data_IF_555036781765
#
_entry.id   IF_555036781765
#
_cell.length_a   1.000
_cell.length_b   1.000
_cell.length_c   1.000
_cell.angle_alpha   90.00
_cell.angle_beta   90.00
_cell.angle_gamma   90.00
#
_symmetry.space_group_name_H-M   'P 1'
#
loop_
_entity.id
_entity.type
_entity.pdbx_description
1 polymer ?
#
# COMPACT_ATOMS: atom_id res chain seq x y z
N UNK A 1 23.72 18.97 33.17
CA UNK A 1 23.92 18.25 31.53
C UNK A 1 23.33 19.74 30.86
N UNK A 2 24.77 20.46 29.76
CA UNK A 2 24.49 21.43 28.83
C UNK A 2 23.53 21.21 27.66
N UNK A 3 22.37 22.21 27.35
CA UNK A 3 21.57 22.12 26.28
C UNK A 3 21.52 21.26 25.70
N UNK A 4 23.18 21.07 24.72
CA UNK A 4 23.56 20.86 23.58
C UNK A 4 23.68 19.56 23.94
N UNK A 5 24.02 18.85 25.30
CA UNK A 5 24.19 17.54 25.57
C UNK A 5 22.67 16.61 25.83
N UNK A 6 21.59 17.46 26.40
CA UNK A 6 20.26 17.37 26.21
C UNK A 6 19.83 16.83 24.93
N UNK A 7 20.48 18.04 23.85
CA UNK A 7 19.56 18.04 22.64
C UNK A 7 20.17 16.68 22.11
N UNK A 8 21.38 16.34 22.08
CA UNK A 8 22.14 15.64 21.69
C UNK A 8 21.95 14.02 22.29
N UNK A 9 21.09 13.30 23.68
CA UNK A 9 20.99 12.45 23.98
C UNK A 9 19.74 12.04 23.57
N UNK A 10 18.52 13.14 23.07
CA UNK A 10 17.40 12.79 22.39
C UNK A 10 17.45 12.43 21.25
N UNK A 11 18.41 13.42 19.92
CA UNK A 11 18.76 12.73 19.07
C UNK A 11 18.97 11.77 19.04
N UNK A 12 20.03 11.23 19.75
CA UNK A 12 20.41 9.50 19.86
C UNK A 12 19.60 9.06 20.25
N UNK A 13 18.95 9.12 21.31
CA UNK A 13 17.35 8.07 21.27
C UNK A 13 16.77 7.80 20.60
N UNK A 14 16.22 8.95 19.71
CA UNK A 14 15.44 8.73 18.21
C UNK A 14 16.18 7.57 17.20
N UNK A 15 17.66 8.42 17.30
CA UNK A 15 18.55 7.59 16.13
C UNK A 15 17.86 6.15 16.50
N UNK A 16 18.41 5.74 17.86
CA UNK A 16 18.44 3.93 17.92
C UNK A 16 16.80 3.64 18.08
N UNK A 17 15.46 4.34 18.11
CA UNK A 17 14.09 3.86 18.17
C UNK A 17 13.91 3.95 16.31
N UNK A 18 14.69 4.66 15.44
CA UNK A 18 14.67 4.59 14.25
C UNK A 18 15.02 3.09 13.16
N UNK A 19 16.56 2.70 14.17
CA UNK A 19 17.36 1.91 13.80
C UNK A 19 16.17 0.44 14.41
N UNK A 20 15.92 0.49 15.56
CA UNK A 20 15.45 -0.55 16.10
C UNK A 20 14.04 -0.95 14.77
N UNK A 21 13.11 0.06 14.63
CA UNK A 21 12.05 -0.46 13.87
C UNK A 21 12.65 -0.54 12.10
N UNK A 22 13.60 -0.59 11.51
CA UNK A 22 14.65 -0.51 10.26
C UNK A 22 15.03 -1.92 10.24
N UNK A 23 15.41 -2.29 11.28
CA UNK A 23 16.24 -3.82 11.62
C UNK A 23 15.05 -4.42 11.95
N UNK A 24 13.91 -4.42 12.54
CA UNK A 24 12.45 -5.18 12.68
C UNK A 24 12.06 -5.59 11.41
N UNK A 25 11.67 -4.56 10.72
CA UNK A 25 11.52 -4.40 9.09
C UNK A 25 12.52 -5.91 8.34
N UNK A 26 13.61 -5.10 8.39
CA UNK A 26 14.50 -6.08 7.71
C UNK A 26 14.54 -7.49 7.72
N UNK A 27 14.25 -7.55 9.41
CA UNK A 27 14.50 -9.00 9.33
C UNK A 27 13.50 -9.44 9.72
N UNK A 28 11.85 -8.86 9.69
CA UNK A 28 10.92 -9.89 8.89
C UNK A 28 10.94 -10.05 7.69
N UNK A 29 11.13 -9.23 7.07
CA UNK A 29 11.46 -9.43 5.34
C UNK A 29 12.22 -10.73 5.11
N UNK A 30 13.52 -10.18 5.82
CA UNK A 30 14.80 -11.42 6.07
C UNK A 30 14.22 -12.99 6.31
N UNK A 31 12.72 -12.97 6.99
CA UNK A 31 12.88 -14.37 7.33
C UNK A 31 11.20 -14.71 7.07
N UNK A 32 10.51 -13.59 6.99
CA UNK A 32 8.97 -13.94 6.59
C UNK A 32 8.83 -14.22 4.92
N UNK A 33 9.40 -12.95 3.97
CA UNK A 33 9.10 -12.83 2.23
C UNK A 33 10.21 -13.47 1.58
N UNK A 34 11.14 -14.94 2.23
CA UNK A 34 11.96 -15.27 1.53
C UNK A 34 11.60 -15.96 0.51
N UNK A 35 10.27 -16.71 0.29
CA UNK A 35 9.91 -17.22 -0.66
C UNK A 35 8.45 -16.91 -0.68
N UNK A 36 7.54 -17.21 -1.85
CA UNK A 36 6.37 -17.01 -1.39
C UNK A 36 5.54 -17.69 -0.66
N UNK A 37 4.49 -17.90 0.26
CA UNK A 37 3.90 -18.76 1.21
C UNK A 37 3.43 -19.55 0.32
N UNK A 38 3.35 -21.06 0.47
CA UNK A 38 2.05 -22.04 0.07
C UNK A 38 1.06 -22.13 0.86
N UNK A 39 0.06 -22.37 0.21
CA UNK A 39 -1.51 -22.63 0.83
C UNK A 39 -1.00 -23.58 1.80
N UNK A 40 -1.43 -22.77 3.24
CA UNK A 40 -1.37 -23.65 4.51
C UNK A 40 -2.43 -24.56 4.93
N UNK A 41 -3.12 -24.34 4.13
CA UNK A 41 -4.51 -24.99 4.54
C UNK A 41 -5.55 -25.13 4.05
N UNK A 42 -6.38 -26.55 3.90
CA UNK A 42 -7.47 -27.14 3.13
C UNK A 42 -8.21 -26.01 2.54
N UNK A 43 -8.16 -25.97 0.74
CA UNK A 43 -8.83 -24.69 0.23
C UNK A 43 -10.66 -24.60 0.17
N UNK A 44 -10.63 -26.23 0.67
CA UNK A 44 -12.05 -26.47 0.50
C UNK A 44 -13.02 -26.35 1.95
N UNK A 45 -12.03 -25.55 2.90
CA UNK A 45 -12.63 -24.94 3.99
C UNK A 45 -13.02 -23.77 4.34
N UNK A 46 -12.06 -23.01 3.52
CA UNK A 46 -12.16 -21.63 3.53
C UNK A 46 -13.12 -20.66 2.93
N UNK A 47 -13.08 -19.51 3.11
CA UNK A 47 -14.41 -18.88 2.89
C UNK A 47 -14.72 -18.14 1.38
N UNK A 48 -15.62 -18.01 0.85
CA UNK A 48 -15.68 -17.20 -0.80
C UNK A 48 -15.68 -16.07 -0.57
N UNK A 49 -14.66 -15.28 -1.67
CA UNK A 49 -14.51 -14.71 -2.00
C UNK A 49 -14.27 -13.74 -3.31
N UNK A 50 -15.21 -12.44 -3.19
CA UNK A 50 -15.32 -11.53 -4.62
C UNK A 50 -14.14 -10.48 -4.61
N UNK A 51 -13.45 -10.84 -5.85
CA UNK A 51 -12.63 -10.02 -6.47
C UNK A 51 -13.03 -8.80 -6.78
N UNK A 52 -12.61 -7.42 -6.54
CA UNK A 52 -13.40 -6.50 -7.21
C UNK A 52 -12.02 -5.16 -7.94
N UNK A 53 -12.13 -5.09 -8.99
CA UNK A 53 -10.72 -4.34 -9.58
C UNK A 53 -11.31 -3.21 -10.41
N UNK A 54 -11.15 -2.04 -10.06
CA UNK A 54 -11.79 -0.80 -10.60
C UNK A 54 -10.84 -0.73 -11.84
N UNK A 55 -11.48 -0.71 -13.22
CA UNK A 55 -10.53 -0.24 -14.42
C UNK A 55 -10.93 0.95 -14.27
N UNK A 56 -9.56 1.84 -15.31
CA UNK A 56 -9.49 3.02 -16.37
C UNK A 56 -8.83 3.04 -16.99
N UNK A 57 -9.06 3.12 -18.58
CA UNK A 57 -8.16 2.89 -19.00
C UNK A 57 -6.89 2.18 -19.46
N UNK A 58 -5.66 1.59 -20.22
CA UNK A 58 -5.04 0.84 -20.30
C UNK A 58 -3.88 0.91 -19.73
N UNK A 59 -3.50 0.25 -18.45
CA UNK A 59 -1.91 0.34 -17.57
C UNK A 59 -0.90 -0.80 -18.77
N UNK A 60 0.27 -0.34 -18.13
CA UNK A 60 1.41 -1.46 -18.72
C UNK A 60 0.82 -3.01 -18.28
N UNK A 61 0.93 -3.42 -18.66
CA UNK A 61 1.15 -5.22 -18.78
C UNK A 61 -0.71 -5.42 -18.18
N UNK A 62 -2.00 -4.66 -18.38
CA UNK A 62 -2.83 -4.28 -17.82
C UNK A 62 -3.70 -6.11 -18.12
N UNK A 63 -3.38 -6.80 -18.90
CA UNK A 63 -3.95 -7.96 -19.49
C UNK A 63 -3.54 -9.20 -18.87
N UNK A 64 -2.75 -9.11 -18.21
CA UNK A 64 -1.63 -9.74 -17.30
C UNK A 64 -2.29 -9.42 -15.75
N UNK A 65 -1.97 -8.22 -15.03
CA UNK A 65 -2.54 -7.95 -13.90
C UNK A 65 -3.80 -8.62 -13.76
N UNK A 66 -4.97 -8.32 -14.41
CA UNK A 66 -6.21 -8.60 -14.43
C UNK A 66 -6.36 -9.98 -14.82
N UNK A 67 -5.72 -10.91 -15.32
CA UNK A 67 -5.55 -12.30 -15.32
C UNK A 67 -5.44 -13.16 -14.40
N UNK A 68 -3.89 -12.47 -13.77
CA UNK A 68 -4.23 -13.23 -12.46
C UNK A 68 -4.94 -13.60 -11.10
N UNK A 69 -6.05 -12.80 -11.48
CA UNK A 69 -7.08 -12.98 -10.32
C UNK A 69 -7.75 -14.43 -11.09
N UNK A 70 -7.95 -14.72 -12.75
CA UNK A 70 -8.45 -15.98 -12.99
C UNK A 70 -7.77 -17.04 -12.55
N UNK A 71 -6.22 -16.63 -12.22
CA UNK A 71 -5.12 -17.59 -11.68
C UNK A 71 -4.75 -18.25 -10.47
N UNK A 72 -5.76 -17.43 -9.91
CA UNK A 72 -5.62 -18.24 -8.27
C UNK A 72 -5.68 -19.25 -8.17
N UNK A 73 -4.65 -19.61 -7.01
CA UNK A 73 -4.70 -21.27 -6.70
C UNK A 73 -5.89 -21.65 -5.45
N UNK A 74 -7.41 -21.10 -5.77
CA UNK A 74 -8.75 -20.97 -5.22
C UNK A 74 -9.64 -21.77 -5.88
N UNK A 75 -10.32 -22.53 -4.98
CA UNK A 75 -11.96 -23.20 -5.61
C UNK A 75 -12.95 -22.12 -6.41
N UNK A 76 -12.99 -22.80 -7.66
CA UNK A 76 -13.39 -21.51 -9.04
C UNK A 76 -14.97 -21.53 -8.63
N UNK A 77 -15.53 -22.17 -7.97
CA UNK A 77 -16.79 -22.26 -7.30
C UNK A 77 -17.27 -21.26 -5.69
N UNK A 78 -15.80 -21.20 -5.53
CA UNK A 78 -15.86 -19.97 -4.06
C UNK A 78 -15.38 -18.24 -4.40
N UNK A 79 -14.83 -18.07 -5.88
CA UNK A 79 -14.26 -17.19 -6.94
C UNK A 79 -15.29 -16.60 -7.47
N UNK A 80 -15.47 -14.73 -6.90
CA UNK A 80 -16.34 -14.04 -7.84
C UNK A 80 -14.90 -12.91 -7.99
N UNK A 81 -15.32 -12.71 -9.45
CA UNK A 81 -14.58 -11.31 -10.22
C UNK A 81 -15.65 -10.33 -10.65
N UNK A 82 -15.03 -9.10 -10.33
CA UNK A 82 -16.08 -8.13 -10.79
C UNK A 82 -14.72 -7.01 -11.45
N UNK A 83 -15.18 -6.81 -12.75
CA UNK A 83 -14.69 -5.51 -13.48
C UNK A 83 -14.91 -4.33 -13.31
N UNK A 84 -14.98 -3.56 -12.43
CA UNK A 84 -15.79 -1.91 -12.52
C UNK A 84 -14.86 -1.21 -13.47
N UNK A 85 -15.78 -0.60 -14.80
CA UNK A 85 -15.54 0.83 -15.70
C UNK A 85 -16.89 1.44 -15.17
N UNK A 86 -16.20 2.46 -15.57
CA UNK A 86 -17.17 3.76 -15.34
C UNK A 86 -18.07 4.17 -16.61
N UNK A 87 -17.37 3.70 -17.90
CA UNK A 87 -18.16 3.99 -19.04
C UNK A 87 -17.53 2.90 -20.05
N UNK A 88 -18.87 2.07 -21.21
CA UNK A 88 -18.64 0.92 -21.71
C UNK A 88 -17.45 1.04 -23.03
N UNK A 89 -16.99 2.90 -23.23
CA UNK A 89 -16.39 2.95 -24.03
C UNK A 89 -14.59 3.29 -23.85
N UNK A 90 -14.34 2.37 -22.58
CA UNK A 90 -13.27 2.63 -22.01
C UNK A 90 -12.46 1.49 -23.03
N UNK A 91 -10.92 1.75 -22.96
CA UNK A 91 -9.99 0.55 -23.78
C UNK A 91 -9.83 -0.70 -23.12
N UNK A 92 -10.01 -0.76 -22.21
CA UNK A 92 -9.77 -1.59 -21.52
C UNK A 92 -10.71 -2.92 -21.81
N UNK A 93 -12.40 -2.59 -22.00
CA UNK A 93 -13.14 -3.68 -22.59
C UNK A 93 -13.14 -4.55 -23.65
N UNK A 94 -11.99 -4.65 -24.07
CA UNK A 94 -11.71 -5.85 -25.20
C UNK A 94 -10.79 -6.87 -24.76
N UNK A 95 -9.93 -6.41 -24.18
CA UNK A 95 -9.59 -7.38 -22.71
C UNK A 95 -10.12 -8.35 -21.80
N UNK A 96 -10.87 -7.42 -21.33
CA UNK A 96 -11.82 -7.81 -20.34
C UNK A 96 -12.72 -8.92 -20.71
N UNK A 97 -13.56 -8.69 -21.83
CA UNK A 97 -14.07 -9.49 -22.75
C UNK A 97 -13.40 -10.77 -23.18
N UNK A 98 -12.19 -11.10 -23.46
CA UNK A 98 -11.67 -11.77 -24.24
C UNK A 98 -11.22 -12.96 -22.65
N UNK A 99 -10.93 -11.80 -21.38
CA UNK A 99 -10.50 -12.72 -20.20
C UNK A 99 -11.18 -13.79 -19.62
N UNK A 100 -12.62 -13.04 -19.95
CA UNK A 100 -13.91 -13.79 -19.37
C UNK A 100 -13.93 -15.00 -20.39
N UNK A 101 -14.08 -14.57 -21.20
CA UNK A 101 -13.86 -15.62 -22.84
C UNK A 101 -12.85 -17.06 -22.62
N UNK A 102 -11.85 -16.38 -22.03
CA UNK A 102 -10.45 -17.35 -21.85
C UNK A 102 -10.86 -18.53 -20.41
N UNK A 103 -11.54 -17.55 -19.66
CA UNK A 103 -11.95 -18.28 -18.56
C UNK A 103 -13.56 -18.54 -17.83
N UNK A 104 -14.26 -19.33 -18.82
CA UNK A 104 -15.81 -19.49 -18.84
C UNK A 104 -16.26 -20.35 -17.74
N UNK A 105 -15.42 -20.91 -16.81
CA UNK A 105 -15.88 -21.84 -15.40
C UNK A 105 -15.65 -20.73 -14.12
N UNK A 106 -15.13 -19.43 -14.33
CA UNK A 106 -15.18 -18.33 -13.10
C UNK A 106 -15.91 -17.48 -13.31
N UNK A 107 -16.75 -17.66 -12.13
CA UNK A 107 -18.11 -16.43 -12.24
C UNK A 107 -17.21 -14.75 -12.23
N UNK A 108 -17.04 -14.66 -13.60
CA UNK A 108 -16.52 -13.37 -13.55
C UNK A 108 -17.29 -12.48 -14.66
N UNK A 109 -17.80 -11.20 -14.69
CA UNK A 109 -18.69 -10.02 -14.70
C UNK A 109 -17.92 -8.71 -15.20
N UNK A 110 -18.18 -7.81 -16.02
CA UNK A 110 -17.88 -6.68 -16.22
C UNK A 110 -19.77 -5.47 -15.78
N UNK A 111 -18.98 -4.96 -15.14
CA UNK A 111 -19.88 -3.66 -14.41
C UNK A 111 -19.45 -2.39 -14.63
N UNK A 112 -20.53 -1.96 -15.34
CA UNK A 112 -20.46 -0.22 -16.31
C UNK A 112 -21.19 0.60 -15.22
N UNK A 113 -20.32 1.65 -14.65
CA UNK A 113 -21.48 2.65 -13.91
C UNK A 113 -22.47 3.36 -15.00
N UNK A 114 -23.66 3.51 -14.43
CA UNK A 114 -25.04 4.27 -15.01
C UNK A 114 -24.64 5.68 -14.55
N UNK A 115 -25.33 6.41 -15.80
CA UNK A 115 -24.38 7.67 -15.59
C UNK A 115 -25.59 8.93 -14.54
N UNK A 116 -25.06 8.93 -13.72
CA UNK A 116 -25.94 10.14 -12.65
C UNK A 116 -26.24 9.05 -11.28
N UNK A 117 -25.92 7.83 -11.57
CA UNK A 117 -26.06 6.97 -10.26
C UNK A 117 -24.73 6.37 -9.65
N UNK A 118 -24.38 6.88 -10.08
CA UNK A 118 -22.96 6.35 -9.17
C UNK A 118 -21.56 7.05 -8.77
N UNK A 119 -22.20 8.21 -8.44
CA UNK A 119 -21.93 9.31 -7.90
C UNK A 119 -21.83 9.36 -6.63
N UNK A 120 -21.27 9.19 -6.00
CA UNK A 120 -20.68 9.40 -3.94
C UNK A 120 -20.04 10.42 -3.62
N UNK A 121 -18.97 10.80 -4.74
CA UNK A 121 -18.05 11.85 -4.16
C UNK A 121 -16.75 12.08 -5.13
N UNK A 122 -15.95 13.28 -4.79
CA UNK A 122 -15.13 13.13 -5.82
C UNK A 122 -13.85 12.33 -6.13
N UNK A 123 -13.94 11.12 -5.23
CA UNK A 123 -13.23 9.98 -5.50
C UNK A 123 -13.98 9.00 -6.64
N UNK A 124 -13.39 8.72 -8.24
CA UNK A 124 -13.93 7.54 -9.34
C UNK A 124 -13.51 6.69 -8.79
N UNK A 125 -12.11 5.95 -7.69
CA UNK A 125 -11.82 5.11 -7.97
C UNK A 125 -13.11 4.56 -6.99
N UNK A 126 -13.52 5.17 -5.90
CA UNK A 126 -14.57 4.62 -4.95
C UNK A 126 -15.95 4.26 -5.70
N UNK A 127 -16.46 5.07 -6.69
CA UNK A 127 -17.53 5.69 -7.45
C UNK A 127 -17.37 4.42 -8.36
N UNK A 128 -16.75 3.88 -8.69
CA UNK A 128 -16.18 2.71 -9.74
C UNK A 128 -16.49 1.46 -8.54
N UNK A 129 -15.87 1.26 -7.54
CA UNK A 129 -15.98 0.45 -6.63
C UNK A 129 -17.44 0.24 -6.30
N UNK A 130 -18.35 1.33 -5.99
CA UNK A 130 -19.60 1.04 -4.93
C UNK A 130 -20.50 0.07 -6.02
N UNK A 131 -20.42 0.16 -6.82
CA UNK A 131 -21.37 -0.88 -7.70
C UNK A 131 -20.56 -2.81 -7.38
N UNK A 132 -19.50 -2.49 -7.58
CA UNK A 132 -19.40 -3.88 -7.02
C UNK A 132 -18.88 -4.53 -5.56
N UNK A 133 -18.92 -3.24 -4.97
CA UNK A 133 -19.00 -3.88 -3.63
C UNK A 133 -20.75 -3.59 -2.82
N UNK A 134 -21.63 -3.44 -3.97
CA UNK A 134 -23.07 -3.84 -3.89
C UNK A 134 -23.15 -5.29 -4.60
N UNK A 135 -22.91 -5.86 -5.58
CA UNK A 135 -23.08 -6.65 -6.42
C UNK A 135 -22.30 -7.85 -5.98
N UNK A 136 -21.54 -7.64 -5.13
CA UNK A 136 -20.59 -8.72 -4.43
C UNK A 136 -21.26 -10.00 -3.92
N UNK A 137 -21.20 -11.23 -4.41
CA UNK A 137 -21.68 -12.29 -4.33
C UNK A 137 -21.29 -13.04 -2.90
N UNK A 138 -20.05 -12.52 -2.34
CA UNK A 138 -19.41 -13.22 -0.72
C UNK A 138 -19.32 -11.95 0.19
N UNK A 139 -19.14 -12.06 1.25
CA UNK A 139 -18.50 -11.12 2.22
C UNK A 139 -17.71 -10.50 2.47
N UNK A 140 -16.24 -11.40 2.35
CA UNK A 140 -15.24 -11.13 1.90
C UNK A 140 -15.07 -10.64 0.30
N UNK A 141 -14.55 -9.34 0.18
CA UNK A 141 -14.24 -8.70 -0.79
C UNK A 141 -12.61 -8.77 -0.86
N UNK A 142 -12.34 -8.63 -2.14
CA UNK A 142 -10.81 -8.03 -2.33
C UNK A 142 -10.79 -7.02 -3.60
N UNK A 143 -9.87 -5.91 -3.13
CA UNK A 143 -10.24 -4.94 -3.79
C UNK A 143 -8.42 -5.01 -4.14
N UNK A 144 -8.62 -5.08 -5.47
CA UNK A 144 -6.98 -5.01 -6.19
C UNK A 144 -7.29 -3.82 -7.52
N UNK A 145 -6.19 -3.09 -7.65
CA UNK A 145 -6.02 -1.92 -8.33
C UNK A 145 -5.84 -2.68 -9.82
N UNK A 146 -6.11 -2.26 -11.01
CA UNK A 146 -6.20 -2.77 -12.23
C UNK A 146 -4.74 -3.49 -12.80
N UNK A 147 -3.59 -2.12 -12.23
CA UNK A 147 -2.18 -2.61 -12.90
C UNK A 147 -1.63 -2.92 -11.77
N UNK A 148 -2.13 -3.68 -10.73
CA UNK A 148 -1.43 -4.89 -9.68
C UNK A 148 -0.98 -6.53 -10.43
N UNK A 149 -0.48 -7.04 -10.40
CA UNK A 149 -0.26 -8.53 -10.84
C UNK A 149 -0.12 -9.02 -9.26
N UNK A 150 -0.63 -10.20 -9.16
CA UNK A 150 -0.95 -10.68 -7.84
C UNK A 150 -0.75 -12.17 -7.89
N UNK A 151 0.27 -12.59 -7.06
CA UNK A 151 0.77 -14.26 -7.01
C UNK A 151 -0.39 -15.18 -6.74
N UNK A 152 -0.38 -16.71 -7.44
CA UNK A 152 -1.22 -17.38 -7.32
C UNK A 152 -2.22 -17.73 -5.98
N UNK A 153 -1.19 -17.62 -4.91
CA UNK A 153 -1.71 -18.08 -3.55
C UNK A 153 -2.06 -16.89 -2.39
N UNK A 154 -2.35 -15.80 -3.12
CA UNK A 154 -2.73 -14.58 -2.42
C UNK A 154 -3.90 -14.70 -1.48
N UNK A 155 -5.08 -15.37 -2.50
CA UNK A 155 -6.10 -15.61 -2.15
C UNK A 155 -6.43 -16.57 -0.71
N UNK A 156 -6.13 -17.35 -1.12
CA UNK A 156 -5.92 -18.73 -0.30
C UNK A 156 -5.40 -18.36 1.34
N UNK A 157 -4.04 -17.33 1.09
CA UNK A 157 -3.06 -17.01 2.31
C UNK A 157 -4.42 -16.03 2.86
N UNK A 158 -4.64 -15.13 2.21
CA UNK A 158 -5.45 -13.85 3.05
C UNK A 158 -6.89 -14.67 3.68
N UNK A 159 -7.10 -15.10 3.20
CA UNK A 159 -8.61 -16.04 3.34
C UNK A 159 -8.31 -16.31 4.84
N UNK A 160 -7.73 -17.46 4.66
CA UNK A 160 -6.55 -18.18 5.89
C UNK A 160 -6.29 -17.56 7.09
N UNK A 161 -5.41 -16.25 7.03
CA UNK A 161 -5.00 -15.10 7.50
C UNK A 161 -6.42 -14.59 8.23
N UNK A 162 -7.47 -14.15 7.63
CA UNK A 162 -8.66 -13.38 8.24
C UNK A 162 -9.17 -14.80 8.98
N UNK A 163 -9.46 -15.42 9.01
CA UNK A 163 -10.08 -16.57 9.59
C UNK A 163 -9.73 -17.02 10.64
N UNK A 164 -8.42 -17.65 10.64
CA UNK A 164 -7.40 -17.94 12.13
C UNK A 164 -6.42 -16.90 12.73
N UNK A 165 -6.88 -15.74 12.41
CA UNK A 165 -6.65 -14.19 13.28
C UNK A 165 -5.11 -14.51 13.19
N UNK A 166 -4.08 -14.43 12.04
CA UNK A 166 -2.71 -14.60 11.74
C UNK A 166 -2.06 -13.70 11.12
N UNK A 167 -1.07 -12.85 11.49
CA UNK A 167 0.40 -11.71 10.88
C UNK A 167 1.28 -12.71 10.46
N UNK A 168 1.98 -12.67 9.40
CA UNK A 168 2.79 -13.57 8.42
C UNK A 168 2.79 -14.71 9.00
N UNK A 169 1.61 -15.35 9.28
CA UNK A 169 1.81 -16.70 9.00
C UNK A 169 1.99 -16.96 10.76
N UNK A 170 1.91 -16.00 11.73
CA UNK A 170 1.55 -16.12 13.37
C UNK A 170 0.51 -15.66 13.70
N UNK A 171 -0.25 -16.90 14.91
CA UNK A 171 -0.97 -17.02 15.41
C UNK A 171 -1.09 -15.31 16.23
N UNK A 172 -2.19 -14.42 16.06
CA UNK A 172 -2.21 -13.18 17.21
C UNK A 172 -2.71 -13.29 18.11
N UNK A 173 -2.99 -13.35 19.15
CA UNK A 173 -3.73 -13.25 20.54
C UNK A 173 -4.58 -13.14 20.55
N UNK A 174 -5.50 -14.05 20.74
CA UNK A 174 -7.40 -13.84 20.53
C UNK A 174 -8.14 -12.67 21.48
N UNK A 175 -7.08 -12.21 22.15
CA UNK A 175 -8.01 -11.26 23.49
C UNK A 175 -6.58 -10.33 23.02
N UNK A 176 -6.87 -9.77 21.97
CA UNK A 176 -6.42 -8.58 21.26
C UNK A 176 -7.32 -8.53 19.98
N UNK A 177 -7.00 -7.14 19.72
CA UNK A 177 -7.65 -6.99 17.73
C UNK A 177 -7.78 -7.51 17.06
N UNK A 178 -9.01 -8.42 16.67
CA UNK A 178 -8.93 -9.46 14.95
C UNK A 178 -8.40 -9.12 14.19
N UNK A 179 -7.95 -9.67 13.26
CA UNK A 179 -7.63 -9.48 11.96
C UNK A 179 -8.88 -9.20 10.81
N UNK A 180 -8.91 -8.00 11.05
CA UNK A 180 -10.44 -7.43 9.86
C UNK A 180 -9.87 -6.82 8.62
N UNK A 181 -8.77 -6.73 8.44
CA UNK A 181 -8.12 -5.93 7.12
C UNK A 181 -7.02 -7.01 6.90
N UNK A 182 -6.63 -7.80 5.40
CA UNK A 182 -5.45 -8.64 4.90
C UNK A 182 -4.87 -7.48 3.90
N UNK A 183 -3.74 -6.72 3.75
CA UNK A 183 -2.96 -6.14 2.66
C UNK A 183 -2.01 -6.50 2.44
N UNK A 184 -1.04 -6.68 1.38
CA UNK A 184 0.10 -6.64 0.88
C UNK A 184 0.64 -5.76 0.69
N UNK A 185 2.44 -6.41 0.62
CA UNK A 185 3.59 -5.37 0.76
C UNK A 185 3.67 -4.82 -1.03
N UNK A 186 3.76 -4.04 -0.96
CA UNK A 186 3.08 -3.20 -2.73
C UNK A 186 5.03 -3.10 -2.92
N UNK A 187 5.19 -3.72 -4.16
CA UNK A 187 6.27 -3.68 -5.11
C UNK A 187 6.44 -3.18 -6.29
N UNK A 188 7.16 -2.52 -7.22
CA UNK A 188 6.88 -1.53 -8.88
C UNK A 188 8.17 -2.22 -9.03
N UNK A 189 7.58 -2.86 -10.28
CA UNK A 189 8.97 -3.48 -10.98
C UNK A 189 9.27 -2.59 -12.54
N UNK A 190 10.31 -1.84 -12.56
CA UNK A 190 10.40 -1.47 -14.11
C UNK A 190 11.04 -2.45 -15.24
N UNK A 191 9.98 -1.89 -16.31
CA UNK A 191 9.98 -3.17 -17.27
C UNK A 191 11.11 -2.04 -18.45
N UNK A 192 11.46 -1.09 -18.21
CA UNK A 192 12.42 -0.52 -19.32
C UNK A 192 13.53 -0.13 -18.56
N UNK A 193 14.58 -0.72 -19.51
CA UNK A 193 16.06 -0.54 -18.91
C UNK A 193 16.86 1.03 -19.00
N UNK A 194 16.05 2.56 -19.27
CA UNK A 194 16.40 3.23 -19.77
C UNK A 194 15.61 4.17 -18.60
N UNK A 195 14.54 3.51 -18.32
CA UNK A 195 13.20 3.69 -17.97
C UNK A 195 14.01 4.75 -16.28
N UNK A 196 14.64 6.00 -15.64
CA UNK A 196 15.05 6.60 -14.27
C UNK A 196 13.71 6.93 -13.60
N UNK A 197 13.00 7.16 -13.92
CA UNK A 197 11.49 7.56 -13.07
C UNK A 197 11.16 6.10 -12.50
N UNK A 198 10.87 5.14 -13.14
CA UNK A 198 10.34 4.12 -13.22
C UNK A 198 11.39 2.70 -11.88
N UNK A 199 12.54 3.13 -12.69
CA UNK A 199 13.61 2.58 -11.43
C UNK A 199 14.16 3.05 -9.97
N UNK A 200 13.56 4.77 -9.76
CA UNK A 200 13.84 5.02 -8.31
C UNK A 200 12.28 4.85 -7.71
N UNK A 201 11.51 4.53 -8.77
CA UNK A 201 10.05 4.37 -7.95
C UNK A 201 10.40 2.70 -7.02
N UNK A 202 11.11 1.69 -7.93
CA UNK A 202 11.46 0.57 -7.65
C UNK A 202 11.95 0.40 -6.26
N UNK A 203 13.78 1.61 -6.81
CA UNK A 203 14.17 1.02 -5.74
C UNK A 203 13.58 1.68 -4.34
N UNK A 204 12.94 3.23 -4.22
CA UNK A 204 12.15 3.05 -3.26
C UNK A 204 11.23 2.05 -3.06
N UNK A 205 10.47 1.48 -3.58
CA UNK A 205 9.69 0.27 -3.37
C UNK A 205 10.42 -0.82 -2.35
N UNK A 206 11.66 -1.35 -3.02
CA UNK A 206 12.30 -2.47 -2.47
C UNK A 206 13.28 -1.99 -1.46
N UNK A 207 13.13 -0.66 -1.21
CA UNK A 207 14.17 -0.75 -0.06
C UNK A 207 13.66 0.06 1.25
N UNK A 208 13.20 1.62 0.69
CA UNK A 208 12.89 2.50 2.25
C UNK A 208 11.44 2.12 2.78
N UNK A 209 10.54 1.85 1.58
CA UNK A 209 9.26 1.79 1.81
C UNK A 209 8.46 0.44 2.62
N UNK A 210 9.22 -0.46 1.90
CA UNK A 210 8.83 -1.97 2.50
C UNK A 210 9.39 -2.22 4.15
N UNK A 211 10.92 -1.99 3.80
CA UNK A 211 11.30 -2.31 5.46
C UNK A 211 10.04 -1.53 6.95
N UNK A 212 9.88 -0.26 6.31
CA UNK A 212 9.32 0.58 7.78
C UNK A 212 7.85 0.19 7.23
N UNK A 213 7.21 0.25 6.18
CA UNK A 213 5.88 -0.38 5.79
C UNK A 213 5.43 -2.08 6.90
N UNK A 214 6.14 -2.90 6.80
CA UNK A 214 6.26 -4.75 7.32
C UNK A 214 6.26 -4.12 8.55
N UNK A 215 7.90 -3.57 9.09
CA UNK A 215 7.54 -3.19 10.58
C UNK A 215 6.67 -2.42 11.10
N UNK A 216 5.91 -1.05 10.57
CA UNK A 216 5.04 -0.39 11.08
C UNK A 216 3.63 -1.53 11.33
N UNK A 217 3.46 -1.59 10.58
CA UNK A 217 2.20 -3.06 10.23
C UNK A 217 2.51 -4.15 11.11
N UNK A 218 3.84 -5.28 11.75
CA UNK A 218 3.82 -5.85 12.42
C UNK A 218 3.83 -5.05 14.25
N UNK A 219 3.78 -3.37 14.13
CA UNK A 219 3.86 -3.17 15.40
C UNK A 219 2.72 -2.76 15.58
N UNK A 220 1.43 -2.48 14.34
CA UNK A 220 0.41 -2.65 15.14
C UNK A 220 -0.20 -1.25 16.01
N UNK A 221 0.81 -0.64 15.80
CA UNK A 221 -0.16 1.15 16.70
C UNK A 221 -1.40 1.40 16.42
N UNK A 222 -1.72 1.31 14.73
CA UNK A 222 -2.26 2.50 14.26
C UNK A 222 -2.32 1.10 12.83
N UNK A 223 -3.55 1.12 12.11
CA UNK A 223 -3.97 0.53 10.32
C UNK A 223 -2.76 1.80 9.33
N UNK A 224 -2.08 0.98 9.21
CA UNK A 224 -0.95 1.39 7.97
C UNK A 224 -1.15 0.40 6.28
N UNK A 225 -2.16 0.77 5.83
CA UNK A 225 -2.60 0.18 4.43
C UNK A 225 -2.45 1.12 3.61
N UNK A 226 -2.03 0.50 2.18
CA UNK A 226 -2.11 1.06 1.12
C UNK A 226 -3.16 0.66 0.41
N UNK A 227 -3.58 1.59 -0.90
CA UNK A 227 -4.63 1.10 -2.07
C UNK A 227 -4.46 -0.03 -3.08
N UNK A 228 -3.80 -0.40 -3.28
CA UNK A 228 -2.92 -1.30 -3.93
C UNK A 228 -4.20 -2.91 -4.22
N UNK A 229 -3.71 -3.42 -2.90
CA UNK A 229 -4.35 -4.52 -2.76
C UNK A 229 -5.06 -4.93 -1.52
N UNK A 230 -6.47 -4.97 -1.11
CA UNK A 230 -7.16 -4.73 0.47
C UNK A 230 -7.52 -5.39 0.26
N UNK A 231 -7.83 -6.86 1.21
CA UNK A 231 -9.21 -7.67 1.59
C UNK A 231 -9.77 -7.66 3.21
N UNK A 232 -11.01 -7.74 3.10
CA UNK A 232 -11.87 -7.50 4.51
C UNK A 232 -13.12 -8.03 4.02
N UNK A 233 -14.11 -8.02 5.06
CA UNK A 233 -15.28 -8.09 5.04
C UNK A 233 -15.94 -7.32 4.75
N UNK A 234 -17.52 -7.15 3.92
CA UNK A 234 -18.58 -6.19 3.78
C UNK A 234 -19.16 -6.02 5.09
N UNK A 235 -19.39 -7.12 6.00
CA UNK A 235 -20.67 -7.15 6.60
C UNK A 235 -19.18 -5.86 8.32
N UNK A 236 -18.15 -5.74 8.08
CA UNK A 236 -17.52 -5.42 8.78
C UNK A 236 -17.16 -3.59 8.65
N UNK A 237 -17.24 -3.75 7.22
CA UNK A 237 -17.19 -2.35 6.96
C UNK A 237 -18.64 -1.37 7.00
N UNK A 238 -19.73 -2.35 6.61
CA UNK A 238 -21.17 -1.98 6.90
C UNK A 238 -21.32 -1.20 7.90
N UNK A 239 -21.02 -2.90 9.36
CA UNK A 239 -21.24 -2.27 10.77
C UNK A 239 -20.01 -1.07 11.14
N UNK A 240 -18.85 -1.30 10.51
CA UNK A 240 -18.25 0.39 10.85
C UNK A 240 -18.68 1.34 10.49
N UNK A 241 -19.28 1.78 9.03
CA UNK A 241 -20.05 3.01 9.15
C UNK A 241 -21.11 3.01 9.81
N UNK A 242 -22.14 2.51 10.05
CA UNK A 242 -23.20 2.42 10.97
C UNK A 242 -22.65 2.95 12.27
N UNK A 243 -21.49 2.16 12.60
CA UNK A 243 -21.39 2.77 14.23
C UNK A 243 -20.66 4.22 13.82
N UNK A 244 -19.98 4.45 13.02
CA UNK A 244 -19.32 6.34 13.11
C UNK A 244 -20.53 7.50 13.54
N UNK A 245 -21.97 6.74 13.68
CA UNK A 245 -23.24 7.90 14.16
C UNK A 245 -22.99 7.79 15.40
N UNK A 246 -22.43 6.77 16.11
CA UNK A 246 -22.90 6.70 17.69
C UNK A 246 -21.98 6.75 18.53
N UNK A 247 -20.82 6.50 18.02
CA UNK A 247 -19.27 6.50 18.58
C UNK A 247 -18.29 7.48 17.96
N UNK A 248 -17.81 8.41 19.19
CA UNK A 248 -17.02 9.46 18.38
C UNK A 248 -15.70 9.00 18.18
N UNK A 249 -14.88 9.02 17.41
CA UNK A 249 -13.97 9.18 17.21
C UNK A 249 -12.78 10.62 16.51
N UNK A 250 -11.76 10.48 16.25
CA UNK A 250 -10.77 11.65 16.11
C UNK A 250 -10.31 11.58 14.57
N UNK A 251 -10.64 10.33 13.43
CA UNK A 251 -10.86 11.02 12.10
C UNK A 251 -12.91 10.93 11.83
N UNK A 252 -13.40 10.87 12.56
CA UNK A 252 -15.09 10.68 11.95
C UNK A 252 -15.60 11.56 12.95
N UNK A 253 -15.42 12.81 13.77
CA UNK A 253 -16.00 13.50 14.40
C UNK A 253 -16.74 15.02 14.19
N UNK A 254 -16.47 15.34 12.57
CA UNK A 254 -17.11 16.12 12.13
C UNK A 254 -18.71 15.95 12.12
N UNK A 255 -19.93 16.90 12.06
CA UNK A 255 -21.07 16.82 12.09
C UNK A 255 -21.90 16.36 10.89
N UNK A 256 -21.24 17.06 9.38
CA UNK A 256 -20.99 16.74 8.32
C UNK A 256 -20.88 14.97 8.00
N UNK A 257 -19.80 14.74 8.27
CA UNK A 257 -19.33 13.27 8.28
C UNK A 257 -20.13 12.28 9.48
N UNK A 258 -20.64 12.33 10.26
CA UNK A 258 -21.28 11.86 10.87
C UNK A 258 -23.13 11.65 10.27
N UNK A 259 -23.45 12.85 10.14
CA UNK A 259 -24.70 12.68 9.20
C UNK A 259 -24.46 11.97 7.77
N UNK A 260 -23.17 11.94 7.48
CA UNK A 260 -23.33 11.28 5.85
C UNK A 260 -23.12 10.24 6.18
N UNK A 261 -22.32 9.73 7.28
CA UNK A 261 -22.23 7.85 7.78
C UNK A 261 -23.47 7.12 8.12
N UNK A 262 -24.84 7.98 8.49
CA UNK A 262 -25.86 7.54 8.60
C UNK A 262 -26.69 7.78 8.04
N UNK A 263 -26.63 8.78 6.49
CA UNK A 263 -27.70 8.44 5.85
C UNK A 263 -27.42 7.93 4.49
N UNK A 264 -25.52 7.18 4.46
CA UNK A 264 -25.48 5.67 4.03
C UNK A 264 -25.66 4.45 4.89
N UNK A 265 -25.55 4.27 5.88
CA UNK A 265 -26.00 3.20 6.25
C UNK A 265 -27.71 2.85 6.61
N UNK A 266 -28.22 3.94 6.41
CA UNK A 266 -29.72 3.98 6.35
C UNK A 266 -29.89 3.35 5.04
N UNK A 267 -29.44 3.17 4.14
CA UNK A 267 -29.88 2.62 2.55
C UNK A 267 -29.80 1.08 2.78
N UNK A 268 -28.84 0.59 3.94
CA UNK A 268 -28.81 -0.90 4.41
C UNK A 268 -27.30 -1.39 3.72
N UNK A 269 -27.17 -3.21 4.04
CA UNK A 269 -26.05 -3.42 4.19
C UNK A 269 -25.17 -3.12 2.44
N UNK A 270 -23.91 -3.49 2.07
CA UNK A 270 -23.58 -3.04 0.61
C UNK A 270 -23.63 -1.68 0.20
N UNK A 271 -23.61 -0.71 0.70
CA UNK A 271 -23.75 0.47 0.84
C UNK A 271 -22.40 1.14 0.91
N UNK A 272 -21.94 1.20 2.33
CA UNK A 272 -20.92 1.46 2.89
C UNK A 272 -19.61 2.09 2.45
N UNK A 273 -19.11 1.36 1.00
CA UNK A 273 -17.78 1.89 0.10
C UNK A 273 -18.11 3.08 0.30
N UNK A 274 -19.66 3.54 -0.16
CA UNK A 274 -19.77 4.51 -1.17
C UNK A 274 -19.32 5.68 0.19
N UNK A 275 -19.50 6.08 1.05
CA UNK A 275 -19.27 7.11 2.47
C UNK A 275 -17.30 7.45 2.31
N UNK A 276 -16.67 6.79 1.94
CA UNK A 276 -15.32 6.52 1.59
C UNK A 276 -15.22 7.87 0.38
N UNK A 277 -16.07 7.84 -0.34
CA UNK A 277 -16.08 8.83 -1.68
C UNK A 277 -15.64 9.81 -1.73
N UNK A 278 -15.43 10.29 -0.52
CA UNK A 278 -15.10 11.80 -0.16
C UNK A 278 -13.51 12.13 0.24
N UNK A 279 -13.21 10.70 0.29
CA UNK A 279 -11.53 10.99 0.77
C UNK A 279 -10.53 10.17 -0.68
N UNK A 280 -9.56 11.12 -0.49
CA UNK A 280 -8.47 10.97 -1.65
C UNK A 280 -7.55 9.06 -0.90
N UNK A 281 -7.84 9.15 0.07
CA UNK A 281 -6.59 7.74 0.75
C UNK A 281 -8.46 7.25 1.23
N UNK A 282 -9.10 6.82 0.56
CA UNK A 282 -10.38 5.89 0.65
C UNK A 282 -9.77 4.98 1.45
N UNK A 283 -8.99 4.24 1.52
CA UNK A 283 -8.08 3.05 2.21
C UNK A 283 -7.49 2.79 2.89
N UNK A 284 -6.94 4.29 3.44
CA UNK A 284 -6.51 4.26 4.81
C UNK A 284 -7.65 4.73 5.64
N UNK A 285 -8.68 5.25 5.55
CA UNK A 285 -10.04 5.59 5.88
C UNK A 285 -10.74 4.65 6.53
N UNK A 286 -10.70 3.53 5.30
CA UNK A 286 -11.35 2.27 5.66
C UNK A 286 -10.65 1.48 6.76
N UNK A 287 -9.55 1.43 6.40
CA UNK A 287 -8.45 0.86 7.36
C UNK A 287 -8.75 1.59 9.23
N UNK A 288 -8.66 3.04 8.77
CA UNK A 288 -9.57 3.41 10.71
C UNK A 288 -10.88 3.02 10.56
N UNK A 289 -11.56 2.90 10.17
CA UNK A 289 -12.83 2.24 10.26
C UNK A 289 -13.10 1.18 10.83
N UNK A 290 -12.13 0.04 10.38
CA UNK A 290 -12.15 -1.10 10.93
C UNK A 290 -11.33 -1.16 11.89
N UNK A 291 -10.40 -0.37 12.28
CA UNK A 291 -9.80 0.00 13.30
C UNK A 291 -10.68 0.25 14.39
N UNK A 292 -11.41 1.02 14.20
CA UNK A 292 -11.74 1.96 15.50
C UNK A 292 -12.74 1.44 15.87
N UNK A 293 -13.87 0.93 14.81
CA UNK A 293 -15.60 0.42 15.07
C UNK A 293 -15.77 -0.70 15.09
N UNK A 294 -14.92 -1.46 14.50
CA UNK A 294 -14.90 -3.07 14.40
C UNK A 294 -13.68 -3.72 15.45
N UNK A 295 -13.10 -2.85 16.19
CA UNK A 295 -12.06 -3.31 17.41
C UNK A 295 -10.64 -4.76 16.40
N UNK A 296 -10.57 -4.00 14.96
CA UNK A 296 -9.82 -4.81 14.44
C UNK A 296 -8.17 -4.08 14.46
N UNK A 297 -7.49 -5.13 13.53
CA UNK A 297 -6.20 -5.01 12.86
C UNK A 297 -6.35 -5.33 11.51
N UNK A 298 -5.05 -4.84 11.53
CA UNK A 298 -4.25 -5.19 9.81
C UNK A 298 -3.37 -6.44 9.84
N UNK A 299 -3.00 -7.22 8.70
CA UNK A 299 -2.43 -8.63 8.95
C UNK A 299 -1.73 -8.04 7.27
N UNK A 300 -0.52 -8.72 6.99
CA UNK A 300 0.61 -9.25 6.25
C UNK A 300 0.29 -10.85 5.84
N UNK A 301 0.43 -11.23 5.20
CA UNK A 301 0.56 -13.12 4.65
C UNK A 301 1.52 -13.42 4.04
N UNK A 302 2.92 -12.73 4.20
CA UNK A 302 4.11 -12.98 3.60
C UNK A 302 4.04 -12.83 2.26
N UNK A 303 2.97 -12.59 1.14
CA UNK A 303 2.91 -12.03 -0.23
C UNK A 303 2.99 -11.25 -0.27
N UNK A 304 3.23 -10.48 -1.58
CA UNK A 304 3.70 -8.84 -2.43
C UNK A 304 2.74 -9.03 -3.55
N UNK A 305 2.36 -7.93 -3.30
CA UNK A 305 1.37 -7.35 -4.84
C UNK A 305 2.51 -6.20 -5.70
N UNK A 306 2.01 -6.88 -7.57
CA UNK A 306 3.54 -6.25 -7.97
C UNK A 306 2.74 -5.28 -8.99
N UNK A 307 3.43 -4.02 -8.80
CA UNK A 307 2.56 -3.10 -10.31
C UNK A 307 4.11 -3.57 -11.24
N UNK A 308 3.57 -3.57 -12.68
CA UNK A 308 4.73 -3.45 -13.79
C UNK A 308 4.27 -1.81 -14.12
N UNK A 309 5.79 -1.16 -14.01
CA UNK A 309 6.06 0.18 -14.63
C UNK A 309 6.60 0.54 -15.65
N UNK A 310 6.29 1.20 -16.62
CA UNK A 310 6.48 1.47 -17.75
C UNK A 310 7.21 3.16 -17.91
N UNK A 311 7.85 3.97 -18.23
CA UNK A 311 7.67 5.39 -18.13
C UNK A 311 7.65 5.77 -19.79
N UNK A 312 6.25 5.99 -19.81
CA UNK A 312 5.51 6.94 -21.20
C UNK A 312 6.62 8.03 -21.73
N UNK A 313 7.46 8.74 -20.30
CA UNK A 313 7.93 9.80 -20.70
C UNK A 313 9.08 9.77 -19.72
N UNK A 314 10.24 9.75 -20.14
CA UNK A 314 11.63 9.83 -18.84
C UNK A 314 12.00 10.49 -18.13
N UNK A 315 11.15 11.17 -17.20
CA UNK A 315 11.66 11.88 -16.01
C UNK A 315 11.99 11.62 -14.31
N UNK A 316 12.69 11.96 -14.35
CA UNK A 316 12.94 11.92 -12.65
C UNK A 316 11.79 13.16 -12.38
N UNK A 317 11.26 14.01 -12.86
CA UNK A 317 10.25 14.59 -12.27
C UNK A 317 9.15 14.21 -12.26
N UNK A 318 8.44 13.13 -13.21
CA UNK A 318 7.41 12.26 -12.61
C UNK A 318 7.36 11.36 -11.56
N UNK A 319 8.65 10.40 -10.85
CA UNK A 319 8.77 10.22 -10.11
C UNK A 319 9.00 11.25 -8.54
N UNK A 320 9.34 12.51 -8.93
CA UNK A 320 9.34 13.56 -7.68
C UNK A 320 8.18 13.83 -7.19
N UNK A 321 6.82 14.04 -8.48
CA UNK A 321 5.95 14.74 -8.65
C UNK A 321 5.04 13.40 -7.94
N UNK A 322 4.84 12.31 -8.98
CA UNK A 322 4.06 10.96 -7.69
C UNK A 322 4.38 11.36 -6.17
N UNK A 323 5.83 11.43 -6.19
CA UNK A 323 6.15 10.69 -4.27
C UNK A 323 5.78 12.26 -3.53
N UNK A 324 5.67 13.90 -4.09
CA UNK A 324 5.22 14.42 -3.32
C UNK A 324 3.44 14.38 -3.38
N UNK A 325 2.62 14.33 -4.33
CA UNK A 325 1.64 13.58 -4.66
C UNK A 325 1.28 12.82 -2.85
N UNK A 326 2.12 11.62 -2.80
CA UNK A 326 1.68 10.81 -2.21
C UNK A 326 1.90 11.09 -0.88
N UNK A 327 3.18 11.81 -0.37
CA UNK A 327 3.49 12.86 0.91
C UNK A 327 2.07 14.07 1.22
N UNK A 328 1.93 14.19 0.29
CA UNK A 328 1.40 15.36 0.36
C UNK A 328 -0.33 15.12 0.74
N UNK A 329 -1.40 13.34 0.13
CA UNK A 329 -2.26 12.97 0.72
C UNK A 329 -1.64 12.74 2.50
N UNK A 330 -1.04 12.24 2.50
CA UNK A 330 -0.46 11.95 4.21
C UNK A 330 -0.19 12.41 5.09
N UNK A 331 0.18 13.97 4.52
CA UNK A 331 0.30 15.00 5.33
C UNK A 331 -1.08 15.05 6.23
N UNK A 332 -1.81 15.06 5.11
CA UNK A 332 -3.29 15.50 5.98
C UNK A 332 -4.02 14.51 6.90
N UNK A 333 -3.60 13.27 6.07
CA UNK A 333 -4.44 11.78 7.32
C UNK A 333 -3.72 11.46 8.20
N UNK A 334 -2.17 11.51 8.28
CA UNK A 334 -1.48 10.41 9.14
C UNK A 334 0.09 11.77 9.48
N UNK A 335 -0.19 12.60 10.16
CA UNK A 335 0.65 13.86 9.83
C UNK A 335 1.66 14.01 10.54
N UNK A 336 1.45 13.00 12.32
CA UNK A 336 2.55 13.13 13.08
C UNK A 336 3.58 11.53 12.21
N UNK A 337 3.03 11.12 11.46
CA UNK A 337 4.12 9.59 10.96
C UNK A 337 4.66 10.44 9.74
N UNK A 338 4.17 11.62 8.79
CA UNK A 338 4.14 12.11 7.76
C UNK A 338 5.48 13.06 8.42
N UNK A 339 5.03 13.87 9.44
CA UNK A 339 6.68 14.53 10.10
C UNK A 339 7.55 14.32 10.39
N UNK A 340 7.61 12.93 10.79
CA UNK A 340 9.42 12.37 11.01
C UNK A 340 9.51 11.13 10.02
N UNK A 341 8.79 10.85 8.84
CA UNK A 341 9.43 10.37 7.60
C UNK A 341 11.29 10.69 7.54
N UNK A 342 11.44 11.69 6.92
CA UNK A 342 12.73 12.23 6.66
C UNK A 342 13.91 11.60 7.95
N UNK A 343 13.43 11.47 9.07
CA UNK A 343 14.19 10.60 9.98
C UNK A 343 14.21 9.35 9.53
N UNK A 344 13.55 8.50 9.17
CA UNK A 344 13.31 7.19 8.56
C UNK A 344 14.63 7.27 7.36
N UNK A 345 14.84 7.89 6.41
CA UNK A 345 15.88 7.79 4.97
C UNK A 345 17.37 7.97 5.69
N UNK A 346 18.24 7.45 5.34
CA UNK A 346 19.46 7.01 5.54
C UNK A 346 20.28 8.26 6.06
N UNK A 347 20.34 9.65 5.17
CA UNK A 347 20.65 10.36 5.47
C UNK A 347 20.38 10.88 6.65
N UNK A 348 19.72 11.39 6.40
CA UNK A 348 19.18 12.53 7.83
C UNK A 348 19.13 11.71 9.35
N UNK A 349 18.51 10.46 9.26
CA UNK A 349 19.17 9.33 10.22
C UNK A 349 20.75 9.36 10.98
N UNK A 350 21.55 8.54 9.67
CA UNK A 350 23.14 9.21 9.69
C UNK A 350 23.34 10.66 10.42
N UNK A 351 23.11 11.61 9.96
CA UNK A 351 23.10 13.37 10.45
C UNK A 351 22.87 13.24 12.16
N UNK A 352 21.55 12.60 12.60
CA UNK A 352 21.10 12.13 13.86
C UNK A 352 22.14 11.84 14.45
N UNK A 353 22.63 10.07 14.36
CA UNK A 353 23.56 9.73 15.01
C UNK A 353 24.37 10.14 15.13
N UNK A 354 24.99 10.52 13.97
CA UNK A 354 26.33 10.89 14.33
C UNK A 354 26.44 12.30 14.98
N UNK A 355 25.80 13.31 14.90
CA UNK A 355 25.30 14.15 16.08
C UNK A 355 25.41 13.86 17.58
N UNK A 356 24.22 13.24 17.96
CA UNK A 356 24.08 12.21 18.99
C UNK A 356 25.55 11.82 19.41
N UNK A 357 26.38 10.93 19.09
CA UNK A 357 27.18 10.28 19.46
C UNK A 357 28.48 11.14 19.48
N UNK A 358 28.76 11.97 18.36
CA UNK A 358 30.22 12.70 18.58
C UNK A 358 29.97 13.62 19.87
N UNK A 359 28.96 14.42 19.98
CA UNK A 359 28.60 15.62 21.04
C UNK A 359 29.01 14.77 22.16
N UNK A 360 28.34 13.17 22.80
CA UNK A 360 28.12 12.82 24.22
C UNK A 360 29.37 12.15 24.21
N UNK A 361 30.10 11.71 23.50
CA UNK A 361 31.23 10.96 23.66
C UNK A 361 32.71 11.15 23.16
N UNK A 362 32.37 11.96 22.15
CA UNK A 362 33.38 12.31 21.51
C UNK A 362 34.11 13.92 21.62
N UNK A 363 33.69 14.73 21.90
CA UNK A 363 33.88 16.13 22.51
C UNK A 363 33.48 16.53 20.99
N UNK A 364 32.92 16.75 20.27
CA UNK A 364 32.79 16.84 18.65
C UNK A 364 31.31 17.19 18.59
N UNK A 365 31.35 18.04 17.08
CA UNK A 365 29.81 18.26 16.87
C UNK A 365 29.32 17.21 15.91
N UNK A 366 30.37 16.37 15.05
CA UNK A 366 30.28 15.79 14.17
C UNK A 366 31.44 14.77 13.73
N UNK A 367 31.20 13.86 13.42
CA UNK A 367 32.29 12.65 13.10
C UNK A 367 31.99 11.70 11.80
N UNK A 368 32.92 12.56 10.53
CA UNK A 368 32.50 11.54 9.15
C UNK A 368 32.66 10.45 9.19
N UNK A 369 34.23 9.72 10.16
CA UNK A 369 33.93 8.21 10.20
C UNK A 369 32.77 6.94 10.27
N UNK A 370 31.83 7.91 11.51
CA UNK A 370 30.24 7.35 11.28
C UNK A 370 29.38 7.56 11.18
N UNK A 371 29.79 8.65 10.43
CA UNK A 371 28.39 8.94 9.54
C UNK A 371 28.44 7.72 8.04
N UNK A 372 30.10 7.54 7.83
CA UNK A 372 30.57 6.86 6.63
C UNK A 372 30.16 5.34 6.90
N UNK A 373 30.38 4.94 8.36
CA UNK A 373 30.07 3.60 8.58
C UNK A 373 28.72 3.28 8.88
N UNK A 374 27.81 4.05 9.52
CA UNK A 374 26.12 4.03 8.86
C UNK A 374 25.76 3.85 7.68
N UNK A 375 26.26 4.95 6.83
CA UNK A 375 25.91 5.00 5.43
C UNK A 375 26.26 3.83 4.58
N UNK A 376 27.61 3.03 4.73
CA UNK A 376 27.66 1.59 4.33
C UNK A 376 26.95 1.18 4.86
N UNK A 377 26.22 0.67 6.32
CA UNK A 377 25.88 -0.83 7.12
C UNK A 377 24.02 -0.36 6.26
N UNK A 378 23.74 0.77 5.96
CA UNK A 378 22.76 1.04 5.52
C UNK A 378 22.47 0.96 4.35
N UNK A 379 23.32 1.17 3.42
CA UNK A 379 23.50 0.76 2.03
C UNK A 379 23.67 -1.07 2.02
N UNK A 380 24.32 -1.79 2.83
CA UNK A 380 24.40 -3.19 3.02
C UNK A 380 23.22 -3.78 2.72
N UNK A 381 21.96 -2.82 4.08
CA UNK A 381 20.98 -3.58 4.25
C UNK A 381 19.77 -3.56 3.42
N UNK A 382 20.20 -2.25 2.70
CA UNK A 382 19.03 -1.72 1.76
C UNK A 382 19.48 -3.02 -0.02
N UNK A 383 21.02 -3.05 -0.02
CA UNK A 383 21.05 -4.05 -1.21
C UNK A 383 20.57 -5.58 -0.83
N UNK A 384 20.86 -6.24 0.42
CA UNK A 384 20.30 -7.06 0.82
C UNK A 384 19.51 -7.62 1.00
N UNK A 385 18.49 -6.40 0.97
CA UNK A 385 17.36 -6.63 1.50
C UNK A 385 16.33 -6.65 -0.46
N UNK A 386 17.21 -5.86 -1.40
CA UNK A 386 16.53 -6.00 -2.32
C UNK A 386 16.73 -7.14 -3.24
N UNK A 387 17.47 -8.01 -2.77
CA UNK A 387 18.18 -9.28 -3.26
C UNK A 387 17.43 -10.24 -2.68
N UNK A 388 16.60 -10.66 -1.17
CA UNK A 388 15.45 -10.69 -0.61
C UNK A 388 14.36 -10.66 -1.47
N UNK A 389 14.02 -9.62 -1.90
CA UNK A 389 12.92 -9.38 -2.97
C UNK A 389 12.81 -9.94 -4.45
N UNK A 390 14.31 -9.76 -4.71
CA UNK A 390 14.13 -10.43 -5.87
C UNK A 390 14.17 -12.22 -6.28
N UNK A 391 15.01 -12.50 -5.05
CA UNK A 391 14.75 -13.73 -5.26
C UNK A 391 13.38 -14.60 -4.45
N UNK A 392 12.17 -13.70 -4.03
CA UNK A 392 11.06 -14.08 -3.93
C UNK A 392 10.56 -13.92 -5.01
N UNK A 393 11.07 -13.01 -6.09
CA UNK A 393 10.33 -13.10 -6.96
C UNK A 393 10.16 -14.28 -8.35
N UNK A 394 11.84 -14.36 -8.40
CA UNK A 394 12.40 -15.18 -8.57
C UNK A 394 11.35 -16.46 -8.86
N UNK A 395 11.09 -16.78 -7.08
CA UNK A 395 10.57 -18.35 -6.69
C UNK A 395 9.14 -18.36 -7.18
N UNK A 396 8.65 -17.50 -7.59
CA UNK A 396 6.63 -17.31 -8.03
C UNK A 396 6.80 -18.47 -9.40
N UNK A 397 6.14 -19.51 -8.99
CA UNK A 397 5.67 -20.71 -10.16
C UNK A 397 5.10 -19.89 -11.42
N UNK A 398 5.42 -19.84 -12.82
CA UNK A 398 4.84 -19.72 -13.68
C UNK A 398 4.68 -18.00 -13.99
N UNK A 399 5.72 -17.09 -13.63
CA UNK A 399 5.43 -15.97 -14.23
C UNK A 399 5.14 -15.34 -15.20
N UNK A 400 4.56 -14.33 -15.33
CA UNK A 400 4.23 -13.37 -16.75
C UNK A 400 5.32 -13.03 -17.02
N UNK A 401 5.44 -13.17 -18.90
CA UNK A 401 6.80 -13.03 -19.86
C UNK A 401 7.37 -11.68 -19.45
N UNK A 402 6.71 -10.53 -18.93
CA UNK A 402 7.13 -9.10 -18.73
C UNK A 402 7.72 -9.84 -17.27
N UNK A 403 7.61 -10.63 -16.36
CA UNK A 403 8.03 -10.30 -14.93
C UNK A 403 9.08 -11.38 -14.93
N UNK A 404 8.83 -12.56 -15.64
CA UNK A 404 10.31 -12.97 -15.85
C UNK A 404 11.44 -12.20 -16.63
N UNK A 405 10.90 -11.57 -17.38
CA UNK A 405 12.31 -10.21 -17.87
C UNK A 405 12.49 -9.22 -17.55
N UNK A 406 11.81 -8.97 -16.54
CA UNK A 406 12.26 -7.53 -15.52
C UNK A 406 13.46 -6.97 -16.26
N UNK A 407 13.44 -5.55 -16.22
CA UNK A 407 14.99 -5.37 -16.22
C UNK A 407 15.76 -5.52 -14.99
N UNK A 408 15.24 -5.22 -13.52
CA UNK A 408 15.57 -5.13 -12.28
C UNK A 408 16.23 -6.32 -12.08
N UNK A 409 16.12 -7.74 -13.52
CA UNK A 409 16.51 -8.77 -12.40
C UNK A 409 18.38 -8.49 -13.48
N UNK A 410 18.14 -7.67 -14.71
CA UNK A 410 19.34 -7.53 -15.30
C UNK A 410 20.42 -6.52 -14.66
N UNK A 411 20.24 -5.50 -13.82
CA UNK A 411 21.08 -4.31 -13.07
C UNK A 411 22.14 -4.75 -12.50
N UNK A 412 22.91 -4.23 -13.06
CA UNK A 412 24.52 -4.41 -12.46
C UNK A 412 24.71 -3.69 -10.78
N UNK A 413 25.18 -3.89 -9.98
CA UNK A 413 25.70 -3.44 -8.82
C UNK A 413 25.82 -1.94 -8.95
N UNK A 414 26.32 -1.13 -9.46
CA UNK A 414 26.72 -0.13 -10.25
C UNK A 414 25.71 0.97 -10.61
N UNK A 415 24.82 0.22 -11.49
CA UNK A 415 23.08 1.13 -11.58
C UNK A 415 22.13 0.37 -10.63
N UNK A 416 22.18 -0.48 -9.73
CA UNK A 416 22.05 -0.13 -8.23
C UNK A 416 22.40 0.95 -7.33
N UNK A 417 23.42 1.06 -6.82
CA UNK A 417 23.97 2.12 -6.31
C UNK A 417 23.77 3.14 -7.18
N UNK A 418 23.92 3.39 -8.10
CA UNK A 418 23.45 5.35 -8.90
C UNK A 418 21.95 5.35 -8.29
N UNK A 419 20.97 4.25 -8.45
CA UNK A 419 19.45 4.53 -7.84
C UNK A 419 19.43 4.53 -6.64
N UNK A 420 20.16 4.25 -5.87
CA UNK A 420 20.03 4.18 -4.50
C UNK A 420 20.70 5.87 -3.91
N UNK A 421 21.58 6.11 -4.21
CA UNK A 421 22.08 7.33 -4.04
C UNK A 421 21.16 8.14 -4.40
N UNK A 422 20.68 8.12 -5.59
CA UNK A 422 19.63 9.04 -6.14
C UNK A 422 18.70 9.14 -5.32
N UNK A 423 17.54 8.12 -5.21
CA UNK A 423 16.70 8.14 -4.44
C UNK A 423 17.23 8.74 -2.79
N UNK A 424 17.76 8.16 -2.24
CA UNK A 424 18.66 9.11 -0.74
C UNK A 424 18.74 10.16 -0.73
N UNK A 425 19.21 11.16 -1.85
CA UNK A 425 19.22 12.24 -2.25
C UNK A 425 17.71 13.26 -2.35
N UNK A 426 17.19 12.04 -2.96
CA UNK A 426 16.04 13.10 -3.33
C UNK A 426 14.99 12.58 -2.50
N UNK A 427 15.12 12.25 -1.23
CA UNK A 427 13.84 12.35 0.08
C UNK A 427 13.43 13.15 0.50
N UNK A 428 14.44 13.67 1.17
CA UNK A 428 14.63 15.15 1.76
C UNK A 428 13.65 16.18 1.23
N UNK A 429 14.46 16.30 -0.17
CA UNK A 429 13.70 17.64 -0.97
C UNK A 429 12.04 17.19 -1.51
N UNK A 430 12.02 16.03 -1.50
CA UNK A 430 10.67 15.84 -2.00
C UNK A 430 9.93 15.64 -0.47
N UNK A 431 10.45 15.58 0.65
CA UNK A 431 9.12 15.75 1.97
C UNK A 431 9.32 17.14 1.96
N UNK A 432 10.09 18.06 1.79
CA UNK A 432 10.25 19.59 1.74
C UNK A 432 9.05 20.12 0.70
N UNK A 433 8.98 19.90 -0.52
CA UNK A 433 8.06 19.87 -0.96
C UNK A 433 6.82 19.72 -1.12
N UNK A 434 6.62 18.69 -0.64
CA UNK A 434 5.36 18.02 -0.30
C UNK A 434 4.89 18.86 1.24
N UNK A 435 5.38 19.27 2.19
CA UNK A 435 5.33 19.93 3.37
C UNK A 435 4.81 21.23 3.21
N UNK A 436 5.58 21.82 1.86
CA UNK A 436 5.28 23.42 1.98
C UNK A 436 3.62 23.71 0.81
N UNK A 437 3.91 22.53 -0.03
CA UNK A 437 2.76 23.13 -0.65
C UNK A 437 1.51 22.50 -0.35
N UNK A 438 0.08 22.72 -0.98
CA UNK A 438 -1.19 22.24 -0.19
C UNK A 438 -2.03 21.62 -0.96
N UNK A 439 -1.80 21.88 -2.50
CA UNK A 439 -3.18 21.25 -3.80
C UNK A 439 -2.32 19.92 -3.95
N UNK A 440 -3.12 18.82 -4.24
CA UNK A 440 -2.88 17.55 -4.83
C UNK A 440 -2.98 17.34 -6.13
N UNK A 441 -2.39 17.51 -6.86
CA UNK A 441 -2.90 16.92 -8.46
C UNK A 441 -3.43 15.61 -8.56
N UNK A 442 -4.33 15.49 -8.95
CA UNK A 442 -5.14 13.70 -9.07
C UNK A 442 -5.25 13.80 -10.18
N UNK A 443 -5.31 12.65 -11.18
CA UNK A 443 -5.70 12.55 -12.72
C UNK A 443 -5.80 13.69 -13.51
N UNK A 444 -4.80 14.99 -13.31
CA UNK A 444 -4.95 15.88 -14.03
C UNK A 444 -5.52 17.42 -13.45
N UNK A 445 -6.02 16.69 -12.00
CA UNK A 445 -6.81 17.69 -12.04
C UNK A 445 -6.24 18.23 -10.05
N UNK A 446 -6.57 19.86 -9.91
CA UNK A 446 -6.33 20.04 -8.86
C UNK A 446 -6.78 20.15 -7.83
N UNK A 447 -6.62 19.15 -6.47
CA UNK A 447 -7.64 18.98 -5.52
C UNK A 447 -6.64 20.00 -4.02
N UNK A 448 -8.01 20.67 -3.23
CA UNK A 448 -7.38 20.97 -1.71
C UNK A 448 -7.79 19.72 -1.19
N UNK A 449 -7.30 19.15 0.46
CA UNK A 449 -8.08 18.33 1.30
C UNK A 449 -8.26 19.38 2.45
N UNK A 450 -9.77 19.33 2.83
CA UNK A 450 -10.36 20.00 4.07
C UNK A 450 -9.93 19.07 5.27
N UNK A 451 -10.19 20.05 6.33
CA UNK A 451 -10.25 19.35 7.58
C UNK A 451 -10.48 18.25 7.84
N UNK A 452 -11.62 18.07 7.23
CA UNK A 452 -12.37 16.82 7.41
C UNK A 452 -11.63 15.47 6.91
N UNK A 453 -10.79 15.69 6.28
CA UNK A 453 -10.30 14.98 5.41
C UNK A 453 -10.54 14.70 3.71
N UNK A 454 -11.77 15.07 3.70
CA UNK A 454 -12.41 15.08 1.92
C UNK A 454 -11.85 15.89 1.01
N UNK A 455 -11.82 15.96 0.22
CA UNK A 455 -11.07 16.64 -1.02
C UNK A 455 -12.34 17.39 -1.74
N UNK A 456 -11.76 18.57 -2.07
CA UNK A 456 -12.69 19.59 -3.29
C UNK A 456 -11.90 19.72 -4.16
N UNK A 457 -12.49 19.90 -5.19
CA UNK A 457 -11.80 20.51 -6.58
C UNK A 457 -11.33 21.69 -6.37
N UNK A 458 -10.11 22.21 -7.35
CA UNK A 458 -10.16 24.08 -7.09
C UNK A 458 -10.60 24.31 -8.67
#
# INVERSE_FOLDING_TARGET
MGLLSALAAFVLIWYIVILIVAIAGFTCIAIVFRRPSPPSHNLQILEPVTIIRPIKGIDPELASCLESSFLQNYPQEKLQILFCLYESSDPAMPILQSLIAKYPHIDASILVSEPGEDYYGPNPKVNNLAKGFRQAKYDIVWILDSNVWASPNIVANSVAAMMNNTNCGTSINHRGRAVRLVHHVPLAASLDISGTGSSLDEMFLFTSHSKFYVSLNNLSIAPCVNGKSNMYRRSDLDRAVASISTKRSEFFHEESVVTDAARVASRGPGHSISFFAKYIGEDNMIGIALWEYCFGRTALTGDVVLQPLISSTDSIQEYFSRRVRWLRVRKYMVLAATLVEPTTESIVCGVMGTFGLSVLYWDRLFSWKFFAFHMLCWLICDYTQYNIWMRHLDSVVRPPYWFANMDSKRRSVWQWCRFWVMREIFALPIWITAMVGHEVNWRGRPFRIKQDLSAEEL
#
